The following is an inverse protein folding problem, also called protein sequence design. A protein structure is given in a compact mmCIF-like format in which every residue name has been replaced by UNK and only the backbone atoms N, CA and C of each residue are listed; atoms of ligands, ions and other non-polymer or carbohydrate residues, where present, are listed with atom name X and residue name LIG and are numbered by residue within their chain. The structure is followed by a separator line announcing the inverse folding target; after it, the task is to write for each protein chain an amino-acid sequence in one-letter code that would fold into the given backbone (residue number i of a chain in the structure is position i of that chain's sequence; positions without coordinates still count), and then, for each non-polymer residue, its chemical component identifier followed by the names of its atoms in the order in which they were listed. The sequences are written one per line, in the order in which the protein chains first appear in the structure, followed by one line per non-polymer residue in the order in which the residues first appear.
data_IF_409217595756
#
_entry.id   IF_409217595756
#
_cell.length_a   1.000
_cell.length_b   1.000
_cell.length_c   1.000
_cell.angle_alpha   90.00
_cell.angle_beta   90.00
_cell.angle_gamma   90.00
#
_symmetry.space_group_name_H-M   'P 1'
#
loop_
_entity.id
_entity.type
_entity.pdbx_description
1 polymer ?
#
# COMPACT_ATOMS: atom_id res chain seq x y z
N UNK A 1 7.20 -3.90 10.48
CA UNK A 1 6.85 -4.39 9.93
C UNK A 1 5.91 -3.79 8.87
N UNK A 2 5.20 -4.05 8.15
CA UNK A 2 4.36 -3.42 6.79
C UNK A 2 3.22 -4.11 6.88
N UNK A 3 2.20 -3.88 7.57
CA UNK A 3 0.97 -4.46 7.57
C UNK A 3 0.19 -4.34 6.35
N UNK A 4 -0.83 -4.80 5.51
CA UNK A 4 -1.95 -4.04 4.84
C UNK A 4 -3.32 -4.51 4.90
N UNK A 5 -4.37 -3.78 5.13
CA UNK A 5 -5.37 -4.83 5.80
C UNK A 5 -6.63 -3.62 4.94
N UNK A 6 -7.88 -4.37 5.12
CA UNK A 6 -9.03 -3.86 3.99
C UNK A 6 -9.56 -2.63 5.43
N UNK A 7 -10.67 -1.75 5.09
CA UNK A 7 -11.18 -0.91 5.77
C UNK A 7 -12.44 -1.91 6.66
N UNK A 8 -12.76 -2.63 6.70
CA UNK A 8 -13.81 -3.98 7.60
C UNK A 8 -12.80 -4.53 8.55
N UNK A 9 -11.42 -4.49 8.39
CA UNK A 9 -10.53 -5.43 9.46
C UNK A 9 -9.63 -4.39 9.80
N UNK A 10 -9.69 -3.21 9.64
CA UNK A 10 -8.86 -1.51 10.01
C UNK A 10 -8.61 -1.79 11.39
N UNK A 11 -9.78 -1.75 12.00
CA UNK A 11 -10.21 -1.89 13.75
C UNK A 11 -9.33 -2.80 14.43
N UNK A 12 -9.53 -4.15 14.02
CA UNK A 12 -9.35 -5.54 14.57
C UNK A 12 -7.67 -5.27 14.69
N UNK A 13 -7.78 -5.14 13.78
CA UNK A 13 -5.65 -5.88 13.28
C UNK A 13 -5.27 -4.13 13.59
N UNK A 14 -5.61 -3.00 13.70
CA UNK A 14 -5.02 -1.88 14.21
C UNK A 14 -5.18 -1.96 15.77
N UNK A 15 -6.20 -2.93 16.80
CA UNK A 15 -6.07 -2.86 18.05
C UNK A 15 -5.32 -3.70 18.34
N UNK A 16 -5.09 -4.92 17.48
CA UNK A 16 -4.03 -6.32 18.19
C UNK A 16 -2.88 -5.81 18.16
N UNK A 17 -2.17 -5.38 16.63
CA UNK A 17 -1.11 -4.73 15.64
C UNK A 17 -0.59 -3.67 16.77
N UNK A 18 -1.45 -2.90 16.75
CA UNK A 18 -0.66 -1.51 17.71
C UNK A 18 0.50 -0.96 16.80
N UNK A 19 0.47 -0.39 15.40
CA UNK A 19 1.18 -0.33 14.42
C UNK A 19 1.47 1.71 14.82
N UNK A 20 3.04 2.14 14.56
CA UNK A 20 3.37 3.14 15.04
C UNK A 20 2.96 4.64 13.95
N UNK A 21 2.35 3.75 12.74
CA UNK A 21 1.92 4.74 11.98
C UNK A 21 1.12 3.72 10.74
N UNK A 22 0.06 4.76 10.20
CA UNK A 22 -0.83 4.46 9.06
C UNK A 22 -1.03 5.04 8.25
N UNK A 23 -1.51 4.43 7.08
CA UNK A 23 -2.02 4.98 6.19
C UNK A 23 -3.15 4.62 5.60
N UNK A 24 -4.13 5.79 5.69
CA UNK A 24 -5.59 5.15 4.89
C UNK A 24 -5.84 5.70 3.42
N UNK A 25 -6.47 4.84 2.27
CA UNK A 25 -6.47 5.37 0.97
C UNK A 25 -7.98 5.27 0.52
N UNK A 26 -8.40 5.81 0.97
CA UNK A 26 -10.28 5.61 0.75
C UNK A 26 -10.93 6.70 -0.18
N UNK A 27 -11.59 6.33 -0.95
CA UNK A 27 -12.31 7.46 -1.88
C UNK A 27 -12.98 8.62 -0.77
N UNK A 28 -13.41 9.69 -1.70
CA UNK A 28 -14.29 10.64 -0.59
C UNK A 28 -15.28 10.38 0.45
N UNK A 29 -15.95 9.59 -0.41
CA UNK A 29 -17.35 9.07 -0.11
C UNK A 29 -17.14 7.89 1.17
N UNK A 30 -16.20 7.47 1.48
CA UNK A 30 -15.58 6.37 2.46
C UNK A 30 -14.85 6.88 3.45
N UNK A 31 -15.72 8.11 4.65
CA UNK A 31 -15.29 8.38 5.36
C UNK A 31 -14.77 7.77 6.87
N UNK A 32 -13.64 7.85 7.49
CA UNK A 32 -13.54 7.18 8.56
C UNK A 32 -13.63 7.61 9.77
N UNK A 33 -14.62 7.39 10.63
CA UNK A 33 -14.74 8.53 11.85
C UNK A 33 -13.62 7.98 12.57
N UNK A 34 -12.18 8.66 13.18
CA UNK A 34 -11.44 8.51 13.41
C UNK A 34 -11.69 7.97 15.17
N UNK A 35 -12.29 8.10 15.62
CA UNK A 35 -12.55 8.16 17.26
C UNK A 35 -11.92 7.03 17.99
N UNK A 36 -11.79 5.56 16.58
CA UNK A 36 -11.43 4.01 17.12
C UNK A 36 -9.52 4.39 17.21
N UNK A 37 -9.18 5.08 16.29
CA UNK A 37 -7.80 5.41 15.93
C UNK A 37 -6.73 5.95 17.34
N UNK A 38 -7.70 6.73 18.11
CA UNK A 38 -6.77 7.19 18.86
C UNK A 38 -6.38 8.54 18.46
N UNK A 39 -5.14 9.19 18.89
CA UNK A 39 -4.54 10.30 19.17
C UNK A 39 -2.96 9.90 18.14
N UNK A 40 -3.08 8.97 17.14
CA UNK A 40 -2.08 8.47 16.30
C UNK A 40 -1.60 9.49 15.57
N UNK A 41 -0.87 10.31 15.96
CA UNK A 41 0.02 11.46 15.19
C UNK A 41 0.86 11.18 13.92
N UNK A 42 1.04 9.87 13.59
CA UNK A 42 2.10 9.40 11.98
C UNK A 42 1.20 9.29 11.43
N UNK A 43 0.12 9.71 10.71
CA UNK A 43 -0.98 9.31 10.27
C UNK A 43 -0.86 10.09 8.61
N UNK A 44 -1.31 9.45 7.36
CA UNK A 44 -1.60 9.62 6.47
C UNK A 44 -2.99 9.38 5.98
N UNK A 45 -3.76 10.53 5.33
CA UNK A 45 -4.74 10.09 4.46
C UNK A 45 -4.32 10.47 3.18
N UNK A 46 -4.95 9.85 2.44
CA UNK A 46 -5.02 9.86 0.88
C UNK A 46 -6.56 9.67 0.43
N UNK A 47 -6.94 11.22 -0.13
CA UNK A 47 -8.29 10.86 -0.59
C UNK A 47 -8.68 10.60 -2.04
N UNK A 48 -8.95 9.42 -3.13
CA UNK A 48 -8.96 9.12 -4.14
C UNK A 48 -9.84 7.32 -4.21
N UNK A 49 -10.45 7.57 -4.65
CA UNK A 49 -11.17 6.49 -5.83
C UNK A 49 -9.81 5.17 -6.23
N UNK A 50 -10.68 3.90 -6.08
CA UNK A 50 -9.68 3.02 -7.00
C UNK A 50 -10.06 2.53 -8.05
N UNK A 51 -9.96 3.54 -9.30
CA UNK A 51 -10.32 4.01 -10.49
C UNK A 51 -9.24 4.21 -11.23
N UNK A 52 -8.99 3.77 -12.70
CA UNK A 52 -7.95 3.79 -13.35
C UNK A 52 -8.29 5.04 -14.67
N UNK A 53 -9.51 4.80 -14.61
CA UNK A 53 -10.06 6.29 -15.90
C UNK A 53 -10.84 7.15 -15.20
N UNK A 54 -11.04 8.72 -15.69
CA UNK A 54 -11.84 9.49 -15.28
C UNK A 54 -13.27 9.40 -15.27
N UNK A 55 -14.21 9.43 -13.94
CA UNK A 55 -15.64 8.78 -14.10
C UNK A 55 -16.58 9.85 -13.51
N UNK A 56 -17.51 10.31 -13.68
CA UNK A 56 -18.28 11.36 -12.65
C UNK A 56 -18.69 10.72 -11.70
N UNK A 57 -18.27 11.48 -10.76
CA UNK A 57 -18.51 11.24 -9.06
C UNK A 57 -17.53 10.70 -8.44
N UNK A 58 -16.16 10.28 -9.03
CA UNK A 58 -15.23 9.82 -8.51
C UNK A 58 -13.88 10.50 -8.69
N UNK A 59 -13.18 10.13 -7.39
CA UNK A 59 -12.01 11.33 -7.57
C UNK A 59 -10.84 10.18 -7.80
N UNK A 60 -10.19 10.59 -9.22
CA UNK A 60 -9.29 9.85 -10.13
C UNK A 60 -7.67 9.83 -9.26
N UNK A 61 -6.89 8.69 -8.62
CA UNK A 61 -5.54 9.08 -8.23
C UNK A 61 -5.00 10.04 -9.24
N UNK A 62 -4.13 10.79 -8.92
CA UNK A 62 -3.56 11.48 -9.38
C UNK A 62 -1.87 11.57 -8.71
N UNK A 63 -1.03 11.77 -9.57
CA UNK A 63 0.40 12.41 -9.16
C UNK A 63 0.91 13.10 -7.90
N UNK A 64 0.36 13.63 -7.73
CA UNK A 64 0.43 14.46 -6.11
C UNK A 64 0.02 13.26 -4.74
N UNK A 65 -0.92 12.48 -4.87
CA UNK A 65 -1.16 11.75 -3.95
C UNK A 65 0.01 10.59 -4.18
N UNK A 66 0.55 10.63 -5.13
CA UNK A 66 1.90 9.23 -4.66
C UNK A 66 2.69 10.49 -4.19
N UNK A 67 3.18 11.30 -4.56
CA UNK A 67 4.17 12.13 -3.98
C UNK A 67 3.80 12.47 -2.79
N UNK A 68 2.92 12.57 -2.06
CA UNK A 68 2.51 12.63 -0.39
C UNK A 68 2.84 11.52 -0.12
N UNK A 69 2.33 10.54 -0.60
CA UNK A 69 2.66 8.74 -0.01
C UNK A 69 3.98 8.80 -0.01
N UNK A 70 5.16 9.39 -0.78
CA UNK A 70 6.24 9.05 -0.64
C UNK A 70 7.01 9.89 -0.02
N UNK A 71 6.25 11.19 -0.04
CA UNK A 71 7.08 11.87 1.04
C UNK A 71 6.89 11.66 2.79
N UNK A 72 5.80 11.06 2.95
CA UNK A 72 5.52 10.42 4.40
C UNK A 72 6.18 8.78 4.49
N UNK A 73 6.40 7.58 3.01
CA UNK A 73 6.93 6.83 3.26
C UNK A 73 8.64 7.47 3.30
N UNK A 74 9.20 8.66 3.07
CA UNK A 74 10.76 8.86 3.31
C UNK A 74 10.70 9.25 4.60
N UNK A 75 9.11 10.34 5.80
CA UNK A 75 9.71 10.44 6.83
C UNK A 75 9.27 8.96 7.77
N UNK A 76 8.49 8.02 7.59
CA UNK A 76 9.06 6.49 8.23
C UNK A 76 10.08 6.53 8.03
N UNK A 77 10.83 5.82 6.94
CA UNK A 77 12.08 5.19 6.52
C UNK A 77 12.29 3.83 7.41
N UNK A 78 11.10 2.93 7.65
CA UNK A 78 11.35 1.51 7.90
C UNK A 78 11.40 2.09 9.72
N UNK A 79 10.86 3.05 10.36
CA UNK A 79 10.84 3.56 11.71
C UNK A 79 9.83 3.02 12.14
N UNK A 80 10.03 1.59 13.02
CA UNK A 80 8.53 0.62 13.31
C UNK A 80 7.48 0.17 12.41
N UNK A 81 6.45 -0.29 13.02
CA UNK A 81 5.24 -1.00 12.22
C UNK A 81 4.48 0.42 11.61
N UNK A 82 4.31 -0.57 9.87
CA UNK A 82 3.45 0.32 9.51
C UNK A 82 2.29 -0.08 9.15
N UNK A 83 0.82 0.43 9.37
CA UNK A 83 -0.15 0.07 8.82
C UNK A 83 -0.89 0.47 7.23
N UNK A 84 -0.93 -0.23 6.75
CA UNK A 84 -1.91 0.48 5.14
C UNK A 84 -2.90 -0.49 4.82
N UNK A 85 -4.06 0.67 4.83
CA UNK A 85 -5.53 0.22 4.00
C UNK A 85 -6.17 1.00 2.84
N UNK A 86 -7.00 0.47 2.43
CA UNK A 86 -7.52 1.14 1.99
C UNK A 86 -9.06 0.62 1.61
N UNK A 87 -10.30 0.33 0.91
CA UNK A 87 -11.38 -0.42 0.84
C UNK A 87 -11.46 -1.63 1.21
N UNK A 88 -10.79 -2.54 -0.05
CA UNK A 88 -10.75 -3.97 -0.18
C UNK A 88 -9.34 -4.37 0.35
N UNK A 89 -8.69 -3.54 0.53
CA UNK A 89 -6.92 -4.33 1.00
C UNK A 89 -6.68 -4.58 0.11
N UNK A 90 -7.08 -4.39 -1.57
CA UNK A 90 -6.77 -5.80 -2.87
C UNK A 90 -5.80 -4.41 -3.65
N UNK A 91 -6.30 -3.32 -3.71
CA UNK A 91 -5.44 -2.47 -5.04
C UNK A 91 -4.95 -1.43 -3.98
N UNK A 92 -4.98 -0.63 -3.78
CA UNK A 92 -3.99 1.02 -3.53
C UNK A 92 -3.41 0.37 -2.34
N UNK A 93 -3.73 -0.36 -1.07
CA UNK A 93 -3.38 -0.09 0.11
C UNK A 93 -2.09 -1.20 -0.43
N UNK A 94 -1.78 -2.46 -1.23
CA UNK A 94 -1.13 -3.41 -1.72
C UNK A 94 0.09 -2.29 -2.92
N UNK A 95 -0.33 -1.38 -3.59
CA UNK A 95 0.56 -0.79 -4.28
C UNK A 95 1.18 0.01 -3.43
N UNK A 96 0.84 0.61 -2.61
CA UNK A 96 1.72 1.77 -1.22
C UNK A 96 2.39 0.64 -0.65
N UNK A 97 1.82 -0.54 -0.28
CA UNK A 97 3.10 -1.35 0.25
C UNK A 97 3.98 -1.42 -0.48
N UNK A 98 4.13 -2.41 -1.59
CA UNK A 98 5.13 -2.56 -2.77
C UNK A 98 6.02 -1.08 -2.81
N UNK A 99 5.04 0.21 -2.97
CA UNK A 99 6.02 1.51 -2.91
C UNK A 99 6.88 1.67 -1.43
N UNK A 100 6.59 0.94 -0.39
CA UNK A 100 7.47 1.31 0.69
C UNK A 100 8.12 0.68 0.62
N UNK A 101 8.15 -0.98 0.25
CA UNK A 101 9.03 -2.28 0.71
C UNK A 101 10.09 -1.97 -0.21
N UNK A 102 10.19 -1.23 -1.39
CA UNK A 102 11.04 -1.24 -2.96
C UNK A 102 11.89 -0.12 -1.98
N UNK A 103 11.21 0.89 -1.49
CA UNK A 103 11.74 2.40 -1.41
C UNK A 103 13.03 1.66 -0.27
N UNK A 104 12.35 0.72 1.09
CA UNK A 104 13.63 0.71 1.71
C UNK A 104 14.35 -0.73 1.42
N UNK A 105 14.14 -1.55 0.08
CA UNK A 105 14.88 -1.97 -0.75
C UNK A 105 15.70 -1.92 -2.04
N UNK A 106 16.32 -1.05 -2.44
CA UNK A 106 16.61 -0.24 -4.08
C UNK A 106 17.02 -1.38 -4.57
N UNK A 107 16.39 -1.45 -6.07
CA UNK A 107 16.75 -2.01 -7.32
C UNK A 107 16.38 -3.54 -6.74
N UNK A 108 15.14 -3.88 -5.90
CA UNK A 108 14.93 -5.19 -5.54
C UNK A 108 13.03 -5.78 -5.92
N UNK A 109 12.80 -4.11 -6.70
CA UNK A 109 11.18 -4.06 -6.97
C UNK A 109 10.52 -5.40 -7.42
N UNK A 110 11.21 -6.37 -8.25
CA UNK A 110 10.52 -7.55 -8.88
C UNK A 110 10.81 -8.78 -7.71
N UNK A 111 11.62 -8.34 -6.21
CA UNK A 111 11.67 -9.47 -5.28
C UNK A 111 10.65 -9.18 -4.12
N UNK A 112 9.98 -7.64 -4.15
CA UNK A 112 9.28 -7.03 -3.25
C UNK A 112 7.77 -7.23 -3.84
N UNK A 113 7.71 -7.65 -5.44
CA UNK A 113 6.26 -7.67 -6.07
C UNK A 113 5.93 -9.26 -5.53
N UNK A 114 6.92 -10.48 -5.96
CA UNK A 114 6.85 -11.72 -5.52
C UNK A 114 6.92 -12.18 -3.99
N UNK A 115 7.55 -11.21 -3.21
CA UNK A 115 6.75 -11.24 -1.59
C UNK A 115 5.30 -10.84 -1.87
N UNK A 116 4.98 -10.00 -1.82
CA UNK A 116 3.64 -9.61 -2.06
C UNK A 116 3.14 -10.03 -2.39
N UNK A 117 3.20 -10.85 -3.62
CA UNK A 117 1.93 -12.02 -4.16
C UNK A 117 2.37 -13.34 -3.34
N UNK A 118 3.57 -13.70 -2.71
CA UNK A 118 3.71 -14.84 -1.24
C UNK A 118 2.66 -14.75 -0.31
N UNK A 119 2.87 -13.17 0.13
CA UNK A 119 2.16 -13.41 1.37
C UNK A 119 0.78 -12.59 1.25
N UNK A 120 0.27 -12.08 -0.02
CA UNK A 120 -0.92 -11.48 -0.43
C UNK A 120 -1.67 -12.17 -1.54
N UNK A 121 -2.31 -13.64 -1.72
CA UNK A 121 -2.54 -13.50 -2.63
C UNK A 121 -3.72 -13.03 -3.54
N UNK A 122 -4.31 -12.35 -2.86
CA UNK A 122 -5.11 -11.57 -3.29
C UNK A 122 -5.13 -10.31 -3.79
N UNK A 123 -3.50 -9.83 -3.76
CA UNK A 123 -3.56 -8.43 -3.64
C UNK A 123 -3.11 -8.38 -5.44
N UNK A 124 -3.81 -7.07 -5.66
CA UNK A 124 -3.54 -6.87 -7.50
C UNK A 124 -3.49 -5.24 -7.22
N UNK A 125 -2.12 -5.03 -7.09
CA UNK A 125 -1.65 -3.06 -7.03
C UNK A 125 -2.19 -2.80 -8.35
N UNK A 126 -2.24 -1.40 -7.27
CA UNK A 126 -2.97 -0.66 -8.51
C UNK A 126 -1.77 -0.16 -9.35
N UNK A 127 -2.20 -0.74 -10.92
CA UNK A 127 -1.06 0.14 -12.00
C UNK A 127 -0.82 1.92 -11.66
N UNK A 128 -2.00 2.30 -11.55
CA UNK A 128 -2.23 4.05 -12.23
C UNK A 128 -0.84 4.85 -10.45
N UNK A 129 -0.84 3.99 -9.31
CA UNK A 129 -0.12 4.22 -8.15
C UNK A 129 1.20 3.84 -8.60
N UNK A 130 1.58 2.33 -9.11
CA UNK A 130 2.83 2.54 -9.33
C UNK A 130 3.91 3.35 -10.59
N UNK A 131 3.09 3.39 -11.60
CA UNK A 131 3.47 4.36 -12.92
C UNK A 131 3.45 5.88 -12.40
N UNK A 132 2.81 6.37 -11.45
CA UNK A 132 3.27 7.47 -10.71
C UNK A 132 4.12 7.50 -9.48
N UNK A 133 4.55 6.32 -9.12
CA UNK A 133 5.55 6.20 -8.42
C UNK A 133 6.88 5.83 -8.96
N UNK A 134 7.16 5.57 -10.28
CA UNK A 134 8.02 5.54 -11.18
C UNK A 134 8.52 6.95 -11.50
N UNK A 135 7.41 7.62 -11.95
CA UNK A 135 7.75 8.53 -12.01
C UNK A 135 8.37 10.11 -10.62
N UNK A 136 7.87 9.22 -9.46
CA UNK A 136 8.35 10.55 -8.77
C UNK A 136 9.57 9.72 -8.50
N UNK A 137 9.89 8.61 -8.33
CA UNK A 137 11.39 8.07 -8.15
C UNK A 137 12.17 8.18 -8.51
N UNK A 138 12.10 8.16 -10.40
CA UNK A 138 12.82 8.27 -11.36
C UNK A 138 13.36 6.53 -12.07
N UNK A 139 14.04 7.05 -13.13
CA UNK A 139 14.15 5.99 -13.98
C UNK A 139 14.98 4.62 -13.50
N UNK A 140 15.48 4.26 -12.17
CA UNK A 140 15.64 3.51 -11.73
C UNK A 140 14.67 2.40 -11.18
N UNK A 141 13.90 2.59 -11.01
CA UNK A 141 12.29 2.79 -10.61
C UNK A 141 11.52 1.91 -11.43
N UNK A 142 11.45 0.76 -11.08
CA UNK A 142 10.59 -0.78 -12.13
C UNK A 142 9.39 -1.46 -11.42
N UNK A 143 8.87 -0.54 -10.61
CA UNK A 143 7.61 -0.62 -9.60
C UNK A 143 6.61 -1.29 -11.07
N UNK A 144 6.15 -0.92 -11.63
CA UNK A 144 4.55 -1.34 -12.45
C UNK A 144 5.58 -2.47 -13.31
N UNK A 145 6.72 -2.67 -14.35
CA UNK A 145 6.66 -3.50 -14.47
C UNK A 145 6.82 -5.02 -13.58
N UNK A 146 7.55 -4.77 -12.30
CA UNK A 146 7.60 -5.70 -11.06
C UNK A 146 6.69 -6.51 -10.78
N UNK A 147 5.47 -5.42 -10.69
CA UNK A 147 4.06 -5.77 -10.31
C UNK A 147 3.39 -6.50 -11.47
N UNK A 148 3.63 -6.28 -12.87
CA UNK A 148 2.64 -7.09 -13.71
C UNK A 148 3.54 -8.30 -13.90
N UNK A 149 4.90 -8.35 -13.59
CA UNK A 149 5.65 -10.06 -13.81
C UNK A 149 4.94 -10.75 -12.70
N UNK A 150 3.84 -10.33 -11.40
CA UNK A 150 3.41 -11.06 -10.54
C UNK A 150 2.50 -12.22 -11.04
N UNK A 151 2.99 -13.56 -10.72
CA UNK A 151 2.02 -14.59 -11.14
C UNK A 151 0.88 -14.64 -10.69
N UNK A 152 -0.15 -15.19 -12.04
CA UNK A 152 -1.78 -15.26 -11.37
C UNK A 152 -1.70 -15.77 -10.38
N UNK A 153 -2.04 -15.47 -9.07
CA UNK A 153 -2.45 -16.19 -7.70
C UNK A 153 -3.58 -17.41 -7.87
N UNK A 154 -3.09 -18.58 -7.76
CA UNK A 154 -3.89 -19.94 -7.88
C UNK A 154 -4.77 -19.94 -6.74
N UNK A 155 -5.35 -19.05 -6.02
CA UNK A 155 -6.52 -19.11 -5.06
C UNK A 155 -6.78 -17.81 -5.08
N UNK A 156 -7.72 -16.98 -5.19
CA UNK A 156 -8.13 -15.57 -4.71
C UNK A 156 -8.76 -15.79 -3.24
N UNK A 157 -7.98 -15.65 -2.12
CA UNK A 157 -8.20 -15.65 -0.71
C UNK A 157 -9.55 -14.30 -0.60
N UNK A 158 -10.46 -14.36 0.72
CA UNK A 158 -10.71 -13.55 1.36
C UNK A 158 -10.04 -12.49 1.90
N UNK A 159 -10.28 -10.90 2.17
CA UNK A 159 -9.06 -10.29 2.51
C UNK A 159 -8.01 -10.79 3.97
N UNK A 160 -7.40 -11.58 4.03
CA UNK A 160 -6.60 -11.66 4.81
C UNK A 160 -5.36 -10.43 5.06
N UNK A 161 -4.94 -10.37 6.25
CA UNK A 161 -3.89 -9.28 6.64
C UNK A 161 -2.71 -9.84 5.69
N UNK A 162 -2.17 -9.11 5.28
CA UNK A 162 -0.59 -8.83 4.47
C UNK A 162 0.43 -8.55 5.64
N UNK A 163 1.18 -9.40 6.02
CA UNK A 163 2.33 -9.29 6.31
C UNK A 163 3.57 -9.12 6.03
N UNK A 164 4.17 -7.88 5.71
CA UNK A 164 5.82 -7.60 5.07
C UNK A 164 6.83 -7.21 5.81
N UNK A 165 8.15 -7.89 5.86
CA UNK A 165 9.31 -7.44 6.36
C UNK A 165 9.59 -6.29 5.66
N UNK A 166 10.44 -5.18 6.93
CA UNK A 166 10.92 -4.24 6.13
C UNK A 166 12.12 -4.67 4.93
N UNK A 167 12.93 -5.76 5.64
CA UNK A 167 14.05 -5.97 4.59
C UNK A 167 13.90 -7.70 3.68
N UNK A 168 14.02 -7.54 2.46
CA UNK A 168 14.13 -8.97 1.80
C UNK A 168 15.34 -9.36 1.71
N UNK A 169 15.13 -10.51 2.18
CA UNK A 169 16.09 -11.58 2.12
C UNK A 169 16.04 -12.18 0.79
N UNK A 170 17.53 -12.45 0.68
CA UNK A 170 17.46 -12.75 -0.99
C UNK A 170 17.81 -14.46 -1.19
N UNK A 171 17.67 -14.96 0.25
CA UNK A 171 17.97 -16.85 0.57
C UNK A 171 16.54 -16.97 1.26
N UNK A 172 15.66 -16.16 1.37
CA UNK A 172 14.17 -16.95 2.44
C UNK A 172 13.48 -17.92 1.37
#
# INVERSE_FOLDING_TARGET
MIYVTSYWQLETDFSHLKPDWLISILGPADQLSWPVLGSLDRRLRIECDDIQCPSSGFLVPAIEHVETLIAFLRAWNGQGDLMIHCKAGTSRSPAAALIALSMLNPGKELDAALLLRQEGPQARPSEVFLRYADKVLGADSALEPAARSMPTPDRVAETDLIVLPHTIDPHA
#
